data_IF_874727208506
#
_entry.id   IF_874727208506
#
_cell.length_a   1.000
_cell.length_b   1.000
_cell.length_c   1.000
_cell.angle_alpha   90.00
_cell.angle_beta   90.00
_cell.angle_gamma   90.00
#
_symmetry.space_group_name_H-M   'P 1'
#
loop_
_entity.id
_entity.type
_entity.pdbx_description
1 polymer ?
#
# COMPACT_ATOMS: atom_id res chain seq x y z
N UNK A 1 20.32 -35.86 -43.14
CA UNK A 1 19.44 -36.67 -42.46
C UNK A 1 18.72 -35.94 -41.87
N UNK A 2 18.01 -35.32 -41.31
CA UNK A 2 17.06 -34.93 -39.78
C UNK A 2 16.57 -36.20 -39.63
N UNK A 3 16.73 -36.85 -38.81
CA UNK A 3 15.86 -37.85 -37.80
C UNK A 3 14.66 -37.32 -37.49
N UNK A 4 13.78 -37.50 -37.97
CA UNK A 4 12.25 -37.70 -37.69
C UNK A 4 12.10 -37.86 -36.08
N UNK A 5 11.38 -37.54 -35.37
CA UNK A 5 11.24 -37.11 -33.79
C UNK A 5 10.31 -38.84 -33.87
N UNK A 6 10.79 -39.83 -33.22
CA UNK A 6 9.73 -41.22 -33.20
C UNK A 6 8.20 -40.77 -32.32
N UNK A 7 8.66 -39.93 -31.84
CA UNK A 7 7.15 -39.47 -31.00
C UNK A 7 6.11 -38.74 -31.59
N UNK A 8 4.98 -38.87 -31.97
CA UNK A 8 3.66 -38.04 -31.84
C UNK A 8 3.97 -37.28 -31.41
N UNK A 9 3.12 -36.02 -31.85
CA UNK A 9 2.86 -34.02 -31.26
C UNK A 9 2.34 -34.71 -29.71
N UNK A 10 1.97 -35.72 -29.56
CA UNK A 10 1.02 -35.91 -27.93
C UNK A 10 1.68 -36.34 -27.34
N UNK A 11 2.56 -37.60 -27.97
CA UNK A 11 3.66 -38.66 -27.10
C UNK A 11 4.63 -37.35 -26.48
N UNK A 12 4.78 -36.08 -27.29
CA UNK A 12 5.74 -35.62 -27.20
C UNK A 12 5.57 -34.57 -25.64
N UNK A 13 4.43 -33.69 -25.87
CA UNK A 13 3.95 -33.03 -24.81
C UNK A 13 3.60 -34.08 -23.76
N UNK A 14 3.49 -34.98 -23.92
CA UNK A 14 3.15 -36.17 -22.53
C UNK A 14 4.55 -36.40 -21.39
N UNK A 15 5.77 -36.95 -22.71
CA UNK A 15 7.02 -36.45 -22.32
C UNK A 15 7.56 -35.64 -21.57
N UNK A 16 7.92 -34.18 -22.80
CA UNK A 16 7.94 -33.30 -21.83
C UNK A 16 7.26 -32.95 -20.02
N UNK A 17 5.66 -33.15 -20.20
CA UNK A 17 5.16 -33.17 -19.31
C UNK A 17 5.78 -34.10 -17.78
N UNK A 18 5.94 -35.68 -18.40
CA UNK A 18 6.84 -36.32 -17.36
C UNK A 18 8.38 -35.94 -16.62
N UNK A 19 8.60 -35.84 -17.97
CA UNK A 19 9.82 -35.09 -17.41
C UNK A 19 10.11 -33.47 -16.78
N UNK A 20 9.16 -33.39 -17.03
CA UNK A 20 9.36 -31.79 -15.71
C UNK A 20 8.66 -31.94 -14.53
N UNK A 21 8.29 -33.49 -14.27
CA UNK A 21 7.38 -33.85 -13.10
C UNK A 21 8.50 -35.05 -12.32
N UNK A 22 9.27 -35.51 -12.95
CA UNK A 22 9.83 -36.63 -12.68
C UNK A 22 10.02 -37.51 -11.16
N UNK A 23 9.83 -36.59 -10.53
CA UNK A 23 10.36 -36.27 -8.88
C UNK A 23 9.04 -36.71 -7.88
N UNK A 24 7.65 -36.53 -9.00
CA UNK A 24 6.40 -36.24 -8.28
C UNK A 24 5.14 -37.57 -9.10
N UNK A 25 6.20 -38.55 -10.18
CA UNK A 25 5.14 -39.26 -10.39
C UNK A 25 5.15 -40.77 -9.66
N UNK A 26 3.88 -41.26 -9.99
CA UNK A 26 3.31 -42.75 -9.68
C UNK A 26 4.04 -43.59 -10.41
N UNK A 27 3.74 -44.65 -10.06
CA UNK A 27 4.24 -46.03 -10.36
C UNK A 27 4.05 -46.45 -12.33
N UNK A 28 3.36 -46.03 -12.49
CA UNK A 28 2.40 -45.78 -13.68
C UNK A 28 2.94 -44.89 -14.65
N UNK A 29 3.03 -43.80 -13.98
CA UNK A 29 3.83 -42.32 -14.77
C UNK A 29 5.25 -42.57 -15.49
N UNK A 30 6.03 -43.41 -14.21
CA UNK A 30 7.15 -43.79 -14.21
C UNK A 30 7.35 -44.80 -15.68
N UNK A 31 6.42 -45.82 -15.26
CA UNK A 31 6.48 -46.73 -16.34
C UNK A 31 6.17 -45.88 -17.86
N UNK A 32 5.10 -45.10 -18.00
CA UNK A 32 4.72 -44.98 -19.14
C UNK A 32 6.13 -43.68 -19.89
N UNK A 33 6.44 -43.14 -19.01
CA UNK A 33 7.86 -42.24 -19.02
C UNK A 33 9.06 -43.31 -19.49
N UNK A 34 9.37 -43.99 -19.13
CA UNK A 34 10.73 -45.02 -19.09
C UNK A 34 10.09 -45.49 -20.87
N UNK A 35 8.78 -46.03 -20.92
CA UNK A 35 8.38 -46.22 -22.53
C UNK A 35 8.55 -45.40 -23.58
N UNK A 36 8.08 -43.71 -23.05
CA UNK A 36 8.36 -42.81 -23.72
C UNK A 36 9.91 -42.33 -23.94
N UNK A 37 10.87 -42.82 -23.19
CA UNK A 37 12.17 -42.37 -23.36
C UNK A 37 12.81 -43.04 -24.10
N UNK A 38 12.53 -44.62 -23.96
CA UNK A 38 12.90 -45.95 -24.78
C UNK A 38 12.59 -45.38 -26.49
N UNK A 39 11.58 -45.48 -26.28
CA UNK A 39 11.09 -45.09 -27.96
C UNK A 39 11.58 -43.86 -28.50
N UNK A 40 11.68 -42.80 -27.55
CA UNK A 40 12.86 -41.20 -28.31
C UNK A 40 13.65 -42.16 -28.53
N UNK A 41 14.82 -42.80 -27.77
CA UNK A 41 16.28 -43.14 -27.98
C UNK A 41 16.39 -44.04 -29.18
N UNK A 42 15.26 -44.23 -29.39
CA UNK A 42 15.55 -45.64 -30.66
C UNK A 42 15.70 -47.23 -30.41
N UNK A 43 16.30 -47.24 -28.93
CA UNK A 43 15.92 -48.72 -28.72
C UNK A 43 14.78 -49.25 -29.60
N UNK A 44 14.82 -50.08 -30.51
CA UNK A 44 14.26 -51.25 -30.94
C UNK A 44 14.86 -52.47 -30.40
N UNK A 45 14.34 -52.33 -29.02
CA UNK A 45 14.63 -54.04 -28.00
C UNK A 45 14.37 -53.91 -26.70
N UNK A 46 12.84 -53.63 -26.14
CA UNK A 46 12.30 -54.05 -24.92
C UNK A 46 11.11 -53.94 -24.75
N UNK A 47 10.36 -54.08 -25.81
CA UNK A 47 8.71 -53.99 -26.00
C UNK A 47 8.72 -55.38 -25.46
N UNK A 48 7.90 -55.68 -24.25
CA UNK A 48 7.35 -56.18 -23.56
C UNK A 48 6.21 -55.85 -24.06
N UNK A 49 5.43 -56.57 -24.85
CA UNK A 49 3.88 -56.66 -25.45
C UNK A 49 3.13 -56.64 -24.17
N UNK A 50 2.72 -55.75 -24.06
CA UNK A 50 0.90 -55.37 -23.12
C UNK A 50 -0.33 -56.77 -24.31
N UNK A 51 0.06 -57.71 -23.27
CA UNK A 51 -1.01 -58.65 -23.84
C UNK A 51 -2.04 -58.58 -22.34
N UNK A 52 -3.14 -58.15 -22.38
CA UNK A 52 -4.30 -58.03 -20.97
C UNK A 52 -4.41 -59.42 -21.21
N UNK A 53 -4.35 -60.29 -21.71
CA UNK A 53 -4.88 -62.03 -21.35
C UNK A 53 -4.01 -62.63 -20.69
N UNK A 54 -3.06 -62.56 -20.07
CA UNK A 54 -2.07 -63.68 -19.66
C UNK A 54 -1.28 -63.20 -18.43
N UNK A 55 -1.95 -62.77 -17.00
CA UNK A 55 -1.83 -62.94 -15.36
C UNK A 55 -2.69 -63.20 -14.84
N UNK A 56 -3.33 -64.20 -14.88
CA UNK A 56 -4.73 -64.29 -13.73
C UNK A 56 -4.21 -65.71 -12.85
N UNK A 57 -2.63 -66.23 -13.02
CA UNK A 57 -1.72 -67.52 -12.69
C UNK A 57 -1.04 -67.15 -11.34
N UNK A 58 -0.99 -65.92 -11.17
CA UNK A 58 0.39 -65.60 -10.14
C UNK A 58 0.41 -64.54 -8.70
N UNK A 59 -1.21 -64.47 -8.25
CA UNK A 59 -1.77 -64.34 -7.26
C UNK A 59 -2.85 -65.11 -6.83
N UNK A 60 -2.43 -66.14 -6.48
CA UNK A 60 -3.74 -67.22 -5.66
C UNK A 60 -2.38 -67.46 -4.13
N UNK A 61 -1.92 -66.24 -3.47
CA UNK A 61 -1.89 -67.03 -2.21
C UNK A 61 -1.11 -65.49 -1.55
N UNK A 62 -2.68 -64.64 -1.17
CA UNK A 62 -3.22 -64.01 0.32
C UNK A 62 -4.60 -63.75 0.08
N UNK A 63 -5.41 -64.59 0.94
CA UNK A 63 -6.59 -65.03 0.85
C UNK A 63 -7.50 -63.48 1.47
N UNK A 64 -7.92 -62.74 0.45
CA UNK A 64 -8.47 -61.81 0.66
C UNK A 64 -9.83 -61.91 -0.77
N UNK A 65 -11.23 -62.46 -0.37
CA UNK A 65 -12.37 -62.96 -1.47
C UNK A 65 -12.85 -61.76 -2.29
N UNK A 66 -12.78 -61.67 -3.51
CA UNK A 66 -13.69 -60.70 -4.55
C UNK A 66 -15.21 -61.46 -4.87
N UNK A 67 -16.04 -60.84 -5.24
CA UNK A 67 -17.53 -61.57 -5.37
C UNK A 67 -17.53 -62.18 -6.74
N UNK A 68 -18.07 -63.27 -6.54
CA UNK A 68 -18.55 -64.37 -7.60
C UNK A 68 -19.30 -63.68 -8.85
N UNK A 69 -19.35 -63.64 -9.91
CA UNK A 69 -20.52 -63.08 -11.10
C UNK A 69 -20.50 -64.41 -11.77
N UNK A 70 -21.96 -65.06 -12.00
CA UNK A 70 -22.39 -66.01 -12.67
C UNK A 70 -21.93 -66.03 -14.35
N UNK A 71 -21.23 -67.00 -15.18
CA UNK A 71 -20.79 -67.30 -16.26
C UNK A 71 -22.15 -67.95 -16.86
N UNK A 72 -22.41 -67.15 -18.17
CA UNK A 72 -23.66 -68.05 -18.70
C UNK A 72 -23.43 -68.57 -20.02
N UNK A 73 -23.07 -69.79 -19.46
CA UNK A 73 -22.71 -70.84 -21.01
C UNK A 73 -24.04 -70.65 -21.73
N UNK A 74 -23.45 -70.26 -23.16
CA UNK A 74 -24.46 -70.82 -24.55
C UNK A 74 -24.12 -72.47 -24.75
N UNK A 75 -25.43 -72.88 -24.70
CA UNK A 75 -26.32 -74.16 -24.85
C UNK A 75 -27.50 -73.84 -25.08
N UNK A 76 -27.72 -74.81 -26.40
CA UNK A 76 -28.93 -75.59 -26.27
C UNK A 76 -30.46 -74.38 -27.04
N UNK A 77 -31.23 -75.12 -27.39
CA UNK A 77 -32.12 -75.20 -28.86
C UNK A 77 -33.48 -75.92 -28.39
N UNK A 78 -34.40 -75.29 -28.98
CA UNK A 78 -35.65 -74.99 -29.05
C UNK A 78 -37.09 -76.38 -28.16
N UNK A 79 -37.73 -75.19 -27.32
CA UNK A 79 -39.48 -76.09 -27.89
C UNK A 79 -39.83 -74.25 -27.31
N UNK A 80 -40.71 -73.53 -28.17
CA UNK A 80 -42.30 -74.23 -27.99
C UNK A 80 -43.22 -73.63 -27.05
N UNK A 81 -43.78 -72.55 -27.86
CA UNK A 81 -44.98 -71.83 -26.69
C UNK A 81 -45.35 -70.18 -25.98
N UNK A 82 -46.46 -69.65 -26.72
CA UNK A 82 -47.13 -68.73 -26.16
C UNK A 82 -46.64 -67.55 -25.83
N UNK A 83 -47.29 -66.19 -26.22
CA UNK A 83 -47.00 -64.97 -25.99
C UNK A 83 -47.35 -64.10 -24.74
N UNK A 84 -46.36 -63.25 -24.63
CA UNK A 84 -45.98 -62.06 -23.78
C UNK A 84 -45.64 -60.98 -24.30
N UNK A 85 -46.42 -60.25 -24.71
CA UNK A 85 -45.84 -58.87 -25.13
C UNK A 85 -45.83 -58.05 -23.90
N UNK A 86 -44.54 -58.07 -23.50
CA UNK A 86 -44.25 -56.76 -22.67
C UNK A 86 -43.05 -56.24 -23.33
N UNK A 87 -43.72 -54.47 -22.90
CA UNK A 87 -43.41 -53.36 -23.45
C UNK A 87 -41.99 -53.20 -23.49
N UNK A 88 -40.94 -53.01 -24.36
CA UNK A 88 -39.38 -53.04 -23.90
C UNK A 88 -39.47 -51.03 -23.42
N UNK A 89 -38.82 -50.87 -22.04
CA UNK A 89 -38.63 -49.68 -21.61
C UNK A 89 -37.40 -49.50 -22.43
N UNK A 90 -38.11 -48.16 -23.12
CA UNK A 90 -36.73 -47.21 -24.08
C UNK A 90 -35.61 -47.09 -23.08
N UNK A 91 -34.34 -47.47 -23.32
CA UNK A 91 -32.91 -47.36 -22.81
C UNK A 91 -33.05 -45.38 -22.22
N UNK A 92 -33.39 -45.14 -21.08
CA UNK A 92 -32.72 -44.14 -21.02
C UNK A 92 -31.32 -43.78 -21.35
N UNK A 93 -31.09 -42.79 -21.73
CA UNK A 93 -30.04 -42.32 -22.48
C UNK A 93 -29.09 -41.77 -20.64
N UNK A 94 -27.98 -42.13 -20.42
CA UNK A 94 -27.02 -41.73 -19.17
C UNK A 94 -27.15 -39.92 -19.77
N UNK A 95 -28.10 -39.14 -19.11
CA UNK A 95 -27.35 -37.53 -19.26
C UNK A 95 -26.46 -37.66 -18.53
N UNK A 96 -25.20 -37.14 -19.38
CA UNK A 96 -23.77 -36.26 -19.08
C UNK A 96 -24.34 -35.48 -17.82
N UNK A 97 -23.72 -35.67 -16.45
CA UNK A 97 -23.66 -34.84 -15.99
C UNK A 97 -22.96 -33.64 -16.69
N UNK A 98 -23.28 -32.45 -16.83
CA UNK A 98 -22.83 -31.44 -17.13
C UNK A 98 -22.05 -30.72 -16.24
N UNK A 99 -20.91 -31.15 -16.03
CA UNK A 99 -20.07 -30.46 -14.90
C UNK A 99 -20.58 -28.54 -15.08
N UNK A 100 -20.75 -28.21 -13.96
CA UNK A 100 -21.56 -26.72 -13.85
C UNK A 100 -20.16 -25.90 -14.59
N UNK A 101 -20.42 -24.93 -15.11
CA UNK A 101 -19.37 -23.94 -16.40
C UNK A 101 -18.89 -23.21 -15.35
N UNK A 102 -18.67 -23.75 -14.06
CA UNK A 102 -17.22 -22.52 -13.36
C UNK A 102 -16.32 -22.47 -13.59
N UNK A 103 -15.51 -23.30 -14.65
CA UNK A 103 -14.55 -22.71 -15.12
C UNK A 103 -14.28 -21.67 -15.96
N UNK A 104 -15.44 -21.33 -16.93
CA UNK A 104 -16.60 -20.68 -17.99
C UNK A 104 -16.83 -19.49 -16.94
N UNK A 105 -17.29 -19.57 -15.96
CA UNK A 105 -17.82 -18.62 -14.88
C UNK A 105 -16.27 -17.70 -14.52
N UNK A 106 -15.59 -18.43 -13.97
CA UNK A 106 -14.38 -17.83 -12.97
C UNK A 106 -13.13 -17.35 -14.36
N UNK A 107 -13.30 -17.64 -15.52
CA UNK A 107 -12.83 -16.75 -16.39
C UNK A 107 -13.64 -15.69 -17.03
N UNK A 108 -14.50 -15.51 -17.03
CA UNK A 108 -15.35 -14.27 -17.53
C UNK A 108 -15.28 -13.19 -16.03
N UNK A 109 -15.44 -13.92 -14.95
CA UNK A 109 -14.90 -13.13 -13.57
C UNK A 109 -13.42 -12.86 -13.59
N UNK A 110 -12.81 -13.31 -14.20
CA UNK A 110 -11.13 -12.95 -13.90
C UNK A 110 -10.95 -11.52 -15.30
N UNK A 111 -11.66 -12.24 -16.33
CA UNK A 111 -11.83 -11.02 -17.14
C UNK A 111 -12.24 -9.95 -17.41
N UNK A 112 -13.41 -10.15 -16.38
CA UNK A 112 -14.47 -8.41 -16.11
C UNK A 112 -13.37 -7.81 -14.88
N UNK A 113 -12.63 -8.89 -14.33
CA UNK A 113 -11.76 -8.31 -12.67
C UNK A 113 -10.50 -7.03 -13.58
N UNK A 114 -10.36 -7.77 -15.02
CA UNK A 114 -8.81 -7.45 -15.78
C UNK A 114 -9.10 -6.20 -16.05
N UNK A 115 -10.79 -6.48 -16.45
CA UNK A 115 -11.06 -4.82 -17.51
C UNK A 115 -11.49 -3.96 -16.44
N UNK A 116 -11.82 -4.26 -15.34
CA UNK A 116 -11.59 -3.34 -14.04
C UNK A 116 -10.47 -2.71 -13.44
N UNK A 117 -9.20 -3.54 -13.75
CA UNK A 117 -8.14 -3.32 -13.33
C UNK A 117 -6.77 -1.86 -14.45
N UNK A 118 -7.70 -2.74 -15.70
CA UNK A 118 -7.05 -1.92 -16.56
C UNK A 118 -7.81 -0.33 -16.56
N UNK A 119 -8.93 -0.36 -16.45
CA UNK A 119 -9.97 1.17 -16.30
C UNK A 119 -9.73 1.88 -15.11
N UNK A 120 -8.90 1.34 -13.91
CA UNK A 120 -8.32 1.89 -13.07
C UNK A 120 -6.70 2.73 -13.34
N UNK A 121 -6.22 2.04 -13.84
CA UNK A 121 -4.89 1.84 -14.07
C UNK A 121 -4.78 3.41 -15.27
N UNK A 122 -5.95 3.02 -16.04
CA UNK A 122 -6.17 4.21 -17.29
C UNK A 122 -6.91 5.12 -16.55
N UNK A 123 -7.50 5.39 -15.71
CA UNK A 123 -8.20 6.58 -15.09
C UNK A 123 -6.76 7.14 -13.68
N UNK A 124 -6.27 6.58 -13.32
CA UNK A 124 -4.51 6.58 -12.45
C UNK A 124 -3.65 7.41 -12.98
N UNK A 125 -3.88 7.27 -14.88
CA UNK A 125 -2.70 8.16 -15.74
C UNK A 125 -3.15 9.26 -15.84
N UNK A 126 -4.62 8.87 -16.57
CA UNK A 126 -5.37 10.21 -16.75
C UNK A 126 -5.80 11.28 -15.38
N UNK A 127 -5.62 10.95 -14.25
CA UNK A 127 -5.30 11.82 -13.05
C UNK A 127 -3.97 12.55 -13.10
N UNK A 128 -2.70 11.12 -12.93
CA UNK A 128 -1.44 11.84 -13.39
C UNK A 128 -0.78 12.80 -14.21
N UNK A 129 -1.80 12.72 -15.35
CA UNK A 129 -1.83 13.44 -16.65
C UNK A 129 -2.05 14.64 -16.34
N UNK A 130 -3.47 14.89 -16.30
CA UNK A 130 -4.10 16.40 -15.68
C UNK A 130 -3.39 17.04 -14.75
N UNK A 131 -2.94 16.68 -13.75
CA UNK A 131 -2.11 17.16 -12.23
C UNK A 131 -0.81 17.93 -13.37
N UNK A 132 0.22 16.61 -13.88
CA UNK A 132 1.45 17.27 -14.27
C UNK A 132 1.87 18.14 -15.14
N UNK A 133 1.84 19.49 -15.09
CA UNK A 133 2.19 20.62 -15.62
C UNK A 133 3.21 20.22 -17.14
N UNK A 134 3.76 19.46 -17.01
CA UNK A 134 4.19 19.10 -18.35
C UNK A 134 3.52 18.43 -19.52
N UNK A 135 2.15 18.19 -19.13
CA UNK A 135 1.30 16.91 -19.89
C UNK A 135 0.43 18.26 -20.96
N UNK A 136 0.17 17.36 -21.84
CA UNK A 136 -1.02 18.60 -23.06
C UNK A 136 -1.87 19.03 -22.30
N UNK A 137 -2.70 18.52 -21.50
CA UNK A 137 -3.87 18.82 -20.46
C UNK A 137 -3.61 18.94 -18.98
N UNK A 138 -1.99 19.40 -18.51
CA UNK A 138 -1.90 19.70 -17.14
C UNK A 138 -2.45 21.31 -16.88
N UNK A 139 -1.92 21.82 -15.46
CA UNK A 139 -2.16 23.11 -15.86
C UNK A 139 -1.62 24.50 -15.91
N UNK A 140 -0.95 24.76 -16.68
CA UNK A 140 -0.02 25.60 -17.45
C UNK A 140 1.01 26.72 -16.12
N UNK A 141 0.07 26.69 -15.45
CA UNK A 141 1.20 27.54 -14.04
C UNK A 141 1.93 26.45 -12.90
N UNK A 142 1.46 25.21 -13.24
CA UNK A 142 1.92 24.23 -12.11
C UNK A 142 3.48 23.81 -12.14
N UNK A 143 4.07 23.67 -11.54
CA UNK A 143 5.51 22.94 -11.61
C UNK A 143 5.23 21.11 -10.98
N UNK A 144 5.90 20.66 -12.08
CA UNK A 144 5.91 18.57 -11.22
C UNK A 144 6.59 18.63 -10.45
N UNK A 145 5.69 18.08 -9.18
CA UNK A 145 6.32 17.60 -8.22
C UNK A 145 7.66 16.82 -8.55
N UNK A 146 8.93 17.16 -7.98
CA UNK A 146 9.89 16.25 -7.95
C UNK A 146 10.46 15.64 -7.08
N UNK A 147 10.77 14.44 -7.35
CA UNK A 147 11.32 13.37 -6.77
C UNK A 147 12.62 13.65 -6.08
N UNK A 148 13.08 13.55 -4.64
CA UNK A 148 14.05 13.90 -4.33
C UNK A 148 14.69 12.27 -3.97
N UNK A 149 16.26 12.83 -3.87
CA UNK A 149 16.92 11.23 -3.42
C UNK A 149 16.66 11.03 -2.20
N UNK A 150 16.17 10.17 -2.02
CA UNK A 150 15.87 10.02 -0.48
C UNK A 150 16.43 7.98 0.02
N UNK A 151 17.61 8.18 1.00
CA UNK A 151 18.05 6.69 1.05
C UNK A 151 17.12 5.93 2.02
N UNK A 152 16.14 5.86 1.76
CA UNK A 152 15.05 5.29 3.07
C UNK A 152 15.47 3.79 3.38
N UNK A 153 15.29 3.48 4.74
CA UNK A 153 16.05 2.71 5.61
C UNK A 153 14.66 1.88 6.25
N UNK A 154 14.66 0.33 6.05
CA UNK A 154 13.97 -0.14 6.39
C UNK A 154 13.70 -0.39 8.04
N UNK A 155 12.40 -0.67 8.80
CA UNK A 155 12.29 -1.00 10.24
C UNK A 155 11.98 -1.79 10.50
N UNK A 156 12.19 -2.02 11.79
CA UNK A 156 11.69 -3.51 12.67
C UNK A 156 10.43 -3.86 12.70
N UNK A 157 9.60 -2.83 13.14
CA UNK A 157 8.12 -3.46 13.15
C UNK A 157 6.89 -2.46 12.28
N UNK A 158 6.44 -2.53 11.14
CA UNK A 158 5.53 -1.24 10.05
C UNK A 158 6.81 -0.82 9.53
N UNK A 159 5.97 0.22 8.91
CA UNK A 159 6.87 0.65 7.90
C UNK A 159 6.75 2.25 8.50
N UNK A 160 7.89 3.07 8.67
CA UNK A 160 7.70 4.60 8.51
C UNK A 160 7.99 5.28 7.47
N UNK A 161 6.64 6.46 7.58
CA UNK A 161 6.74 7.53 6.47
C UNK A 161 6.98 8.51 6.66
N UNK A 162 7.60 9.60 6.36
CA UNK A 162 7.90 10.80 6.91
C UNK A 162 7.11 11.61 6.03
N UNK A 163 5.85 12.29 6.36
CA UNK A 163 5.03 13.33 6.13
C UNK A 163 5.49 15.21 6.32
N UNK A 164 5.91 15.63 5.26
CA UNK A 164 6.62 16.95 5.64
C UNK A 164 5.47 17.89 4.42
N UNK A 165 4.78 18.85 5.30
CA UNK A 165 4.12 19.79 5.17
C UNK A 165 4.79 21.25 4.55
N UNK A 166 5.33 21.68 3.64
CA UNK A 166 5.62 22.88 3.06
C UNK A 166 4.36 24.15 2.86
N UNK A 167 5.27 25.37 3.21
CA UNK A 167 4.40 26.66 2.96
C UNK A 167 5.18 27.48 1.86
N UNK A 168 5.68 26.56 0.54
CA UNK A 168 5.68 26.89 -0.48
C UNK A 168 4.52 26.65 -1.23
N UNK A 169 4.16 28.33 -2.11
CA UNK A 169 3.20 28.62 -2.84
C UNK A 169 3.98 28.70 -4.42
N UNK A 170 3.13 27.93 -4.91
CA UNK A 170 3.17 27.37 -6.15
C UNK A 170 4.12 28.36 -6.94
N UNK A 171 5.63 28.61 -7.70
CA UNK A 171 6.31 29.44 -8.02
C UNK A 171 7.29 29.48 -7.27
N UNK A 172 7.66 29.50 -5.43
CA UNK A 172 8.25 29.87 -4.87
C UNK A 172 10.11 29.20 -5.27
N UNK A 173 10.77 29.38 -4.85
CA UNK A 173 12.25 28.68 -4.93
C UNK A 173 12.07 27.84 -3.58
N UNK A 174 12.68 26.66 -3.93
CA UNK A 174 12.45 25.78 -2.82
C UNK A 174 13.58 25.81 -1.45
N UNK A 175 14.21 27.03 -2.48
CA UNK A 175 15.16 27.23 -1.35
C UNK A 175 15.06 27.75 -0.43
N UNK A 176 13.89 28.77 -0.45
CA UNK A 176 13.62 29.27 0.81
C UNK A 176 12.76 29.18 1.65
N UNK A 177 11.80 27.55 1.23
CA UNK A 177 10.59 26.87 1.59
C UNK A 177 10.87 26.22 2.79
N UNK A 178 9.94 26.25 4.01
CA UNK A 178 10.29 25.62 5.16
C UNK A 178 9.30 24.50 5.70
N UNK A 179 9.73 23.81 6.23
CA UNK A 179 8.72 22.98 7.09
C UNK A 179 8.18 22.98 7.67
N UNK A 180 7.00 22.79 8.07
CA UNK A 180 6.06 23.62 8.90
C UNK A 180 5.52 22.22 9.82
N UNK A 181 5.39 21.45 8.77
CA UNK A 181 4.77 19.75 9.71
C UNK A 181 5.92 18.87 9.18
N UNK A 182 6.33 18.02 10.56
CA UNK A 182 7.04 17.33 10.07
C UNK A 182 6.32 15.89 11.26
N UNK A 183 6.04 15.14 10.24
CA UNK A 183 5.24 13.94 11.00
C UNK A 183 5.95 12.74 10.68
N UNK A 184 5.87 11.37 11.29
CA UNK A 184 5.88 10.02 10.94
C UNK A 184 5.13 9.66 11.27
N UNK A 185 4.23 8.60 9.85
CA UNK A 185 3.69 7.67 10.13
C UNK A 185 4.32 6.38 10.13
N UNK A 186 4.20 5.21 10.95
CA UNK A 186 4.47 4.05 11.17
C UNK A 186 2.82 3.64 10.59
N UNK A 187 2.69 2.48 9.63
CA UNK A 187 1.79 1.79 9.11
C UNK A 187 2.37 0.30 8.90
N UNK A 188 1.06 -0.71 9.26
CA UNK A 188 1.51 -2.21 8.94
C UNK A 188 2.18 -2.78 10.16
N UNK A 189 2.47 -2.11 11.24
CA UNK A 189 3.06 -2.71 12.53
C UNK A 189 2.09 -4.03 13.16
N UNK A 190 2.96 -5.12 13.77
CA UNK A 190 2.19 -6.43 14.59
C UNK A 190 1.33 -6.00 14.95
N UNK A 191 1.02 -4.90 16.12
CA UNK A 191 0.08 -4.76 17.11
C UNK A 191 -1.16 -4.31 15.88
N UNK A 192 -1.42 -3.77 14.73
CA UNK A 192 -2.09 -3.69 13.48
C UNK A 192 -3.11 -2.27 14.07
N UNK A 193 -1.88 -1.53 14.33
CA UNK A 193 -2.68 0.19 15.01
C UNK A 193 -1.51 0.98 13.76
N UNK A 194 -2.46 2.26 13.56
CA UNK A 194 -1.43 3.56 13.08
C UNK A 194 -0.76 4.04 13.87
N UNK A 195 0.32 4.75 13.95
CA UNK A 195 0.79 5.11 14.64
C UNK A 195 1.47 6.66 14.30
N UNK A 196 1.08 7.40 14.73
CA UNK A 196 1.58 9.16 14.41
C UNK A 196 2.28 10.13 15.44
N UNK A 197 3.71 9.84 14.91
CA UNK A 197 4.41 11.11 15.96
C UNK A 197 4.68 12.18 14.96
N UNK A 198 4.23 13.57 15.74
CA UNK A 198 4.45 15.03 14.86
C UNK A 198 5.61 15.84 15.83
N UNK A 199 6.63 16.30 15.43
CA UNK A 199 7.54 16.74 15.44
C UNK A 199 7.40 18.54 15.53
N UNK A 200 7.75 19.53 16.62
CA UNK A 200 7.25 20.60 16.17
C UNK A 200 8.57 21.21 15.58
N UNK A 201 8.81 22.10 14.50
CA UNK A 201 9.45 22.35 13.92
C UNK A 201 10.86 23.35 14.90
N UNK A 202 10.40 24.08 15.77
CA UNK A 202 11.24 24.71 16.79
C UNK A 202 12.09 24.07 17.63
N UNK A 203 12.04 22.07 17.29
CA UNK A 203 12.90 21.65 18.27
C UNK A 203 14.15 21.78 17.78
N UNK A 204 14.97 21.87 18.86
CA UNK A 204 16.43 21.95 19.00
C UNK A 204 17.23 20.25 18.75
N UNK A 205 17.79 20.73 17.34
CA UNK A 205 18.33 19.31 17.16
C UNK A 205 19.72 19.68 16.27
N UNK A 206 20.50 18.62 16.47
CA UNK A 206 21.82 18.27 16.17
C UNK A 206 21.80 17.97 14.39
N UNK A 207 22.06 18.83 13.79
CA UNK A 207 22.56 18.61 12.22
C UNK A 207 23.91 18.83 11.47
N UNK A 208 24.14 16.94 11.05
CA UNK A 208 25.22 16.52 11.06
C UNK A 208 25.99 17.34 9.27
N UNK A 209 27.14 18.06 9.77
CA UNK A 209 27.91 19.01 9.12
C UNK A 209 27.52 20.56 9.66
N UNK A 210 26.63 20.91 10.30
CA UNK A 210 26.14 22.22 10.83
C UNK A 210 25.77 22.30 12.10
N UNK A 211 25.59 21.47 13.16
CA UNK A 211 26.14 21.78 14.34
C UNK A 211 27.38 21.51 15.09
N UNK A 212 27.60 22.02 16.22
CA UNK A 212 29.04 22.02 16.86
C UNK A 212 29.35 20.59 17.33
N UNK A 213 30.38 20.06 17.52
CA UNK A 213 30.62 18.73 17.81
C UNK A 213 31.27 19.74 19.22
N UNK A 214 31.19 19.48 20.55
CA UNK A 214 32.20 20.23 21.74
C UNK A 214 32.73 18.35 22.34
N UNK A 215 33.92 18.36 22.52
CA UNK A 215 34.58 17.58 23.63
C UNK A 215 34.05 15.47 22.93
N UNK A 216 34.13 15.95 21.53
CA UNK A 216 33.06 14.69 21.50
C UNK A 216 31.60 14.61 21.65
N UNK A 217 31.00 15.44 21.69
CA UNK A 217 29.13 15.51 22.35
C UNK A 217 28.47 16.40 20.69
N UNK A 218 27.99 15.56 20.10
CA UNK A 218 27.04 16.48 19.06
C UNK A 218 25.92 17.11 20.21
N UNK A 219 26.42 18.71 19.41
CA UNK A 219 25.01 19.68 20.23
C UNK A 219 23.47 19.59 19.41
N UNK A 220 22.74 20.09 20.08
CA UNK A 220 21.54 20.36 19.52
C UNK A 220 21.45 22.10 19.78
N UNK A 221 21.41 22.48 18.46
CA UNK A 221 21.59 24.43 18.29
C UNK A 221 21.18 24.95 17.42
N UNK A 222 20.22 23.99 16.60
CA UNK A 222 19.51 24.30 15.05
C UNK A 222 17.95 24.04 15.50
N UNK A 223 17.25 24.40 15.10
CA UNK A 223 16.00 24.13 14.78
C UNK A 223 15.72 23.28 13.56
N UNK A 224 14.85 22.27 13.98
CA UNK A 224 14.08 21.22 13.04
C UNK A 224 14.12 21.58 11.79
N UNK A 225 13.36 22.59 11.53
CA UNK A 225 12.88 23.30 10.25
C UNK A 225 13.91 23.80 9.51
N UNK A 226 15.09 23.85 10.06
CA UNK A 226 16.23 24.61 8.87
C UNK A 226 16.76 23.04 8.42
N UNK A 227 16.42 21.70 8.92
CA UNK A 227 17.23 21.02 8.29
C UNK A 227 16.82 20.71 6.27
N UNK A 228 15.47 20.82 6.50
CA UNK A 228 15.04 20.97 5.19
C UNK A 228 15.48 21.93 4.16
N UNK A 229 15.94 23.27 4.82
CA UNK A 229 16.11 23.90 4.08
C UNK A 229 17.75 24.46 3.55
N UNK A 230 18.39 23.78 4.31
CA UNK A 230 19.80 23.30 4.19
C UNK A 230 19.81 22.39 3.28
N UNK A 231 19.02 20.86 3.51
CA UNK A 231 18.76 20.13 2.44
C UNK A 231 18.57 20.14 0.79
N UNK A 232 17.29 21.32 0.98
CA UNK A 232 17.59 21.86 -0.37
C UNK A 232 18.56 23.06 -1.22
N UNK A 233 19.50 23.39 -0.16
CA UNK A 233 20.45 24.24 -0.74
C UNK A 233 21.54 22.91 -1.09
N UNK A 234 21.44 21.68 0.02
CA UNK A 234 22.40 21.26 -0.74
C UNK A 234 22.07 19.85 -1.87
N UNK A 235 21.75 20.92 -3.33
CA UNK A 235 21.20 19.66 -4.05
C UNK A 235 19.93 19.18 -3.98
N UNK A 236 19.05 19.72 -3.52
CA UNK A 236 17.47 19.38 -3.44
C UNK A 236 17.21 18.12 -2.48
N UNK A 237 17.42 17.87 -1.52
CA UNK A 237 17.72 16.97 -0.70
C UNK A 237 16.77 17.16 0.65
N UNK A 238 16.17 18.05 0.63
CA UNK A 238 15.27 18.63 2.07
C UNK A 238 14.91 17.58 2.73
N UNK A 239 14.21 16.63 2.10
CA UNK A 239 13.50 15.38 2.80
C UNK A 239 14.48 14.63 3.31
N UNK A 240 15.43 14.04 2.59
CA UNK A 240 17.31 13.36 3.24
C UNK A 240 17.41 14.06 4.06
N UNK A 241 17.57 14.97 4.38
CA UNK A 241 18.00 16.04 5.31
C UNK A 241 17.41 15.74 6.78
N UNK A 242 15.97 16.10 6.33
CA UNK A 242 14.94 15.56 7.29
C UNK A 242 15.64 13.97 8.15
N UNK A 243 15.24 13.54 7.05
CA UNK A 243 15.40 11.75 7.24
C UNK A 243 16.56 11.52 8.35
N UNK A 244 17.78 12.22 8.35
CA UNK A 244 19.05 11.92 8.64
C UNK A 244 19.02 12.72 10.08
N UNK A 245 18.52 13.89 9.93
CA UNK A 245 18.11 14.35 11.69
C UNK A 245 17.46 13.38 12.25
N UNK A 246 16.29 13.58 12.17
CA UNK A 246 15.44 11.77 12.35
C UNK A 246 15.81 11.27 13.19
N UNK A 247 17.05 10.74 11.99
CA UNK A 247 17.96 9.31 12.70
C UNK A 247 18.64 9.36 13.67
N UNK A 248 19.22 10.74 13.80
CA UNK A 248 20.48 11.25 14.48
C UNK A 248 19.97 11.48 16.10
N UNK A 249 18.76 12.08 16.08
CA UNK A 249 18.28 12.23 17.36
C UNK A 249 17.15 12.13 17.66
N UNK A 250 16.43 10.87 17.12
CA UNK A 250 15.02 10.15 17.45
C UNK A 250 15.23 8.74 17.30
N UNK A 251 16.24 8.26 16.36
CA UNK A 251 17.01 6.98 16.17
C UNK A 251 15.67 6.39 15.23
N UNK A 252 15.43 7.22 14.05
CA UNK A 252 14.22 6.49 13.64
C UNK A 252 14.74 6.39 11.73
N UNK A 253 14.19 4.98 12.07
CA UNK A 253 14.66 4.82 10.81
C UNK A 253 13.49 4.91 9.92
N UNK A 254 13.28 5.70 8.47
CA UNK A 254 12.19 6.19 7.64
C UNK A 254 12.42 5.64 5.98
N UNK A 255 11.43 4.87 6.03
CA UNK A 255 11.66 4.42 4.36
C UNK A 255 11.12 5.15 3.73
N UNK A 256 10.04 5.82 3.85
CA UNK A 256 9.45 6.71 2.46
C UNK A 256 9.65 8.46 3.14
N UNK A 257 9.01 9.18 1.89
CA UNK A 257 8.70 10.21 2.26
C UNK A 257 7.61 10.63 1.38
N UNK A 258 6.44 11.75 2.08
CA UNK A 258 5.55 12.41 0.78
C UNK A 258 5.70 14.03 1.29
N UNK A 259 6.05 14.63 0.95
CA UNK A 259 6.16 16.38 0.41
C UNK A 259 4.64 16.96 -0.07
N UNK A 260 4.07 17.46 1.23
CA UNK A 260 3.02 18.13 0.14
C UNK A 260 2.78 19.40 1.04
N UNK A 261 2.24 20.24 -0.53
CA UNK A 261 2.59 22.02 -0.27
C UNK A 261 0.70 21.71 -0.20
N UNK A 262 0.30 22.97 0.28
CA UNK A 262 -1.10 23.70 0.88
C UNK A 262 -2.07 23.24 -0.62
N UNK A 263 -1.58 23.59 -1.85
CA UNK A 263 -2.93 23.13 -2.95
C UNK A 263 -2.59 21.45 -3.34
N UNK A 264 -1.51 20.74 -2.93
CA UNK A 264 -1.58 19.89 -2.71
C UNK A 264 -2.58 18.97 -1.73
N UNK A 265 -2.07 19.39 -0.89
CA UNK A 265 -3.00 19.14 0.33
C UNK A 265 -5.01 19.22 -0.13
N UNK A 266 -5.14 20.73 0.02
CA UNK A 266 -6.31 20.60 -0.57
C UNK A 266 -7.17 20.05 -1.87
N UNK A 267 -6.55 20.48 -2.57
CA UNK A 267 -6.85 19.13 -3.52
C UNK A 267 -7.30 17.85 -3.67
N UNK A 268 -5.84 16.92 -2.24
CA UNK A 268 -6.32 16.08 -2.27
C UNK A 268 -7.45 15.70 -1.15
N UNK A 269 -8.19 16.41 -0.75
CA UNK A 269 -9.09 15.96 0.49
C UNK A 269 -10.19 16.88 -0.49
N UNK A 270 -10.50 17.62 -1.31
CA UNK A 270 -11.52 17.73 -2.22
C UNK A 270 -11.89 16.77 -2.77
N UNK A 271 -11.13 15.84 -3.50
CA UNK A 271 -11.18 15.03 -4.89
C UNK A 271 -11.17 13.86 -3.65
N UNK A 272 -10.42 13.36 -2.62
CA UNK A 272 -10.91 12.27 -1.94
C UNK A 272 -12.20 12.25 -1.25
N UNK A 273 -12.71 13.59 -0.81
CA UNK A 273 -13.76 13.61 0.57
C UNK A 273 -14.57 15.06 -0.34
N UNK A 274 -15.34 14.93 -1.43
CA UNK A 274 -15.78 16.01 -2.57
C UNK A 274 -17.15 16.85 -1.18
N UNK A 275 -17.58 15.93 -0.11
CA UNK A 275 -18.22 16.60 0.53
C UNK A 275 -17.58 17.27 2.27
N UNK A 276 -16.48 17.10 1.64
CA UNK A 276 -15.37 17.36 2.82
C UNK A 276 -15.40 16.78 4.18
N UNK A 277 -14.67 16.74 4.78
CA UNK A 277 -13.92 15.79 5.82
C UNK A 277 -14.60 16.38 7.52
N UNK A 278 -15.04 15.01 8.03
CA UNK A 278 -15.81 15.95 9.63
C UNK A 278 -14.66 15.99 10.38
N UNK A 279 -14.65 17.10 10.87
CA UNK A 279 -13.41 17.84 11.68
C UNK A 279 -14.41 17.96 13.55
N UNK A 280 -13.74 17.45 14.62
CA UNK A 280 -14.67 18.33 15.76
C UNK A 280 -13.28 19.30 16.18
N UNK A 281 -13.92 20.21 15.36
CA UNK A 281 -12.82 21.79 15.61
C UNK A 281 -12.82 21.91 16.84
N UNK A 282 -11.16 21.89 17.14
CA UNK A 282 -10.86 22.47 19.02
C UNK A 282 -9.96 23.65 19.14
N UNK A 283 -10.14 24.69 19.53
CA UNK A 283 -9.02 25.70 19.85
C UNK A 283 -8.73 25.53 21.48
N UNK A 284 -7.70 26.60 21.78
CA UNK A 284 -7.72 26.11 23.24
C UNK A 284 -8.12 27.99 23.82
N UNK A 285 -7.69 28.26 24.45
CA UNK A 285 -7.97 29.61 24.88
C UNK A 285 -7.51 30.61 24.19
N UNK A 286 -7.77 32.36 24.28
CA UNK A 286 -7.27 33.42 23.82
C UNK A 286 -7.62 34.18 25.26
N UNK A 287 -6.41 34.79 25.55
CA UNK A 287 -5.93 35.32 27.45
C UNK A 287 -7.25 34.61 28.43
N UNK A 288 -6.76 33.11 27.94
CA UNK A 288 -7.76 32.52 28.93
C UNK A 288 -9.10 32.41 28.71
N UNK A 289 -9.47 32.81 27.83
CA UNK A 289 -10.91 32.54 27.48
C UNK A 289 -10.82 31.40 26.16
N UNK A 290 -12.13 30.72 26.66
CA UNK A 290 -12.20 30.02 25.35
C UNK A 290 -12.95 30.28 24.07
N UNK A 291 -11.68 29.64 22.83
CA UNK A 291 -12.16 30.31 21.51
C UNK A 291 -13.13 29.52 21.15
N UNK A 292 -14.92 30.05 20.49
CA UNK A 292 -15.42 29.08 20.33
C UNK A 292 -16.22 29.56 19.03
N UNK A 293 -14.89 30.43 18.14
CA UNK A 293 -14.96 30.62 16.80
C UNK A 293 -13.66 31.37 16.32
N UNK A 294 -12.90 31.15 15.50
CA UNK A 294 -11.69 31.67 14.96
C UNK A 294 -12.38 32.32 13.49
N UNK A 295 -11.17 33.72 13.36
CA UNK A 295 -11.03 33.55 11.62
C UNK A 295 -9.50 33.71 11.74
N UNK A 296 -9.72 32.70 10.28
CA UNK A 296 -8.32 32.01 9.87
C UNK A 296 -8.32 32.68 8.32
N UNK A 297 -7.40 33.21 8.01
CA UNK A 297 -6.55 33.39 6.72
C UNK A 297 -7.19 32.61 5.84
N UNK A 298 -7.37 32.70 4.98
CA UNK A 298 -7.79 31.55 3.54
C UNK A 298 -6.12 32.01 2.49
N UNK A 299 -5.40 31.79 2.73
CA UNK A 299 -3.90 31.52 1.70
C UNK A 299 -3.84 31.63 0.24
N UNK A 300 -4.91 30.16 0.33
CA UNK A 300 -5.13 29.35 -1.13
C UNK A 300 -6.04 30.25 -2.19
N UNK A 301 -6.77 31.32 -1.80
CA UNK A 301 -7.49 31.99 -2.66
C UNK A 301 -6.56 33.61 -2.29
N UNK A 302 -6.08 33.75 -1.25
CA UNK A 302 -5.01 35.43 -1.09
C UNK A 302 -4.53 35.53 -2.50
N UNK A 303 -4.70 36.70 -3.08
CA UNK A 303 -4.01 37.39 -4.13
C UNK A 303 -2.81 38.50 -3.41
N UNK A 304 -2.58 39.22 -4.39
CA UNK A 304 -1.21 40.21 -3.99
C UNK A 304 -2.15 41.69 -3.41
N UNK A 305 -3.33 42.27 -3.71
CA UNK A 305 -3.99 42.82 -3.11
C UNK A 305 -4.85 42.43 -1.39
N UNK A 306 -5.78 40.87 -2.02
CA UNK A 306 -6.50 40.31 -1.07
C UNK A 306 -6.32 39.19 -0.10
N UNK A 307 -6.53 39.50 0.99
CA UNK A 307 -6.33 38.13 1.71
C UNK A 307 -7.84 38.29 2.51
N UNK A 308 -8.38 36.95 1.90
CA UNK A 308 -9.76 36.59 2.61
C UNK A 308 -9.79 35.66 3.99
N UNK A 309 -10.93 35.87 4.42
CA UNK A 309 -10.76 35.28 5.87
C UNK A 309 -12.20 34.01 5.79
N UNK A 310 -11.73 33.65 6.62
CA UNK A 310 -13.02 32.27 6.61
C UNK A 310 -13.15 32.16 8.17
N UNK A 311 -14.60 32.30 8.78
CA UNK A 311 -15.11 31.69 10.13
C UNK A 311 -14.67 30.46 10.57
N UNK A 312 -14.01 29.62 11.37
CA UNK A 312 -14.02 28.20 11.81
C UNK A 312 -14.72 28.04 13.36
N UNK A 313 -15.94 27.71 13.73
CA UNK A 313 -16.57 27.35 14.61
C UNK A 313 -15.82 26.00 15.76
N UNK A 314 -15.82 26.28 17.02
CA UNK A 314 -15.53 25.23 17.61
C UNK A 314 -16.52 23.95 17.10
N UNK A 315 -15.98 22.62 17.48
CA UNK A 315 -17.23 21.80 17.39
C UNK A 315 -17.01 20.96 16.13
N UNK A 316 -17.97 19.38 15.49
CA UNK A 316 -17.99 18.62 14.70
C UNK A 316 -18.65 19.65 13.35
N UNK A 317 -17.70 19.88 12.40
CA UNK A 317 -18.07 20.21 11.24
C UNK A 317 -17.74 19.92 9.82
N UNK A 318 -18.18 19.91 8.68
CA UNK A 318 -17.56 19.27 7.55
C UNK A 318 -16.48 20.80 7.09
N UNK A 319 -15.17 20.47 6.21
CA UNK A 319 -14.41 20.75 6.18
C UNK A 319 -13.80 20.32 5.07
N UNK A 320 -14.14 21.37 4.15
CA UNK A 320 -13.72 21.21 2.48
C UNK A 320 -11.93 21.33 2.79
N UNK A 321 -11.30 20.88 1.64
CA UNK A 321 -9.75 21.03 1.91
C UNK A 321 -9.11 22.75 1.84
N UNK A 322 -9.79 23.76 1.36
CA UNK A 322 -9.03 25.04 1.84
C UNK A 322 -9.62 25.08 3.30
N UNK A 323 -10.65 24.80 3.67
CA UNK A 323 -10.99 25.31 5.28
C UNK A 323 -10.47 24.39 6.49
N UNK A 324 -10.03 22.75 5.98
CA UNK A 324 -9.39 22.25 6.67
C UNK A 324 -7.66 22.40 6.30
N UNK A 325 -7.10 23.14 5.79
CA UNK A 325 -6.19 23.26 5.31
C UNK A 325 -5.61 24.42 6.43
N UNK A 326 -5.91 25.41 6.17
CA UNK A 326 -6.39 27.32 7.46
C UNK A 326 -6.78 26.49 8.77
N UNK A 327 -7.42 25.27 9.14
CA UNK A 327 -7.82 25.50 10.45
C UNK A 327 -6.33 24.82 10.95
N UNK A 328 -6.05 23.50 10.32
CA UNK A 328 -4.59 23.29 10.71
C UNK A 328 -3.24 24.31 10.78
N UNK A 329 -3.10 25.64 10.00
CA UNK A 329 -2.52 26.32 10.32
C UNK A 329 -2.55 27.31 11.37
N UNK A 330 -3.60 27.48 11.51
CA UNK A 330 -4.02 28.50 12.41
C UNK A 330 -3.00 28.00 13.65
N UNK A 331 -2.70 29.32 14.66
CA UNK A 331 -2.04 29.59 15.73
C UNK A 331 -2.51 30.62 16.50
N UNK A 332 -2.99 31.37 16.47
CA UNK A 332 -3.72 32.59 17.32
C UNK A 332 -4.66 32.33 17.77
N UNK A 333 -3.85 31.23 19.17
CA UNK A 333 -5.06 31.04 20.26
C UNK A 333 -3.35 31.29 21.61
N UNK A 334 -3.85 30.31 22.84
CA UNK A 334 -2.65 30.37 23.74
C UNK A 334 -1.61 29.24 23.78
N UNK A 335 -1.82 28.61 22.67
CA UNK A 335 -1.28 27.05 22.93
C UNK A 335 -0.57 27.19 21.39
N UNK A 336 -0.50 28.31 20.59
CA UNK A 336 0.69 28.46 19.39
C UNK A 336 0.59 27.86 18.82
N UNK A 337 2.21 27.08 18.43
CA UNK A 337 2.81 25.99 17.79
C UNK A 337 1.92 24.86 18.17
N UNK A 338 2.09 24.75 19.52
CA UNK A 338 1.69 23.23 20.12
C UNK A 338 0.29 22.85 19.54
N UNK A 339 -0.60 24.07 19.78
CA UNK A 339 -2.01 23.83 19.14
C UNK A 339 -2.20 23.32 18.09
N UNK A 340 -1.14 23.99 16.96
CA UNK A 340 -0.83 24.16 15.46
C UNK A 340 -0.42 22.44 15.58
N UNK A 341 0.19 22.27 15.96
CA UNK A 341 1.01 20.50 15.73
C UNK A 341 -0.30 19.52 16.01
N UNK A 342 -1.03 19.98 17.21
CA UNK A 342 -2.11 19.39 17.56
C UNK A 342 -3.40 19.28 16.35
N UNK A 343 -3.43 20.13 15.70
CA UNK A 343 -4.75 20.39 14.94
C UNK A 343 -4.44 19.74 13.39
N UNK A 344 -2.74 19.71 13.20
CA UNK A 344 -2.42 19.31 11.88
C UNK A 344 -2.64 17.42 12.41
N UNK A 345 -2.18 17.04 13.59
CA UNK A 345 -2.19 15.93 13.84
C UNK A 345 -3.90 14.86 13.65
N UNK A 346 -4.65 16.11 14.54
CA UNK A 346 -5.93 15.88 14.55
C UNK A 346 -6.57 15.99 12.92
N UNK A 347 -6.11 17.05 12.04
CA UNK A 347 -6.60 16.09 10.66
C UNK A 347 -6.19 15.48 9.56
N UNK A 348 -4.90 14.82 9.89
CA UNK A 348 -3.90 13.29 9.46
C UNK A 348 -5.52 12.88 9.99
N UNK A 349 -5.50 12.64 11.19
CA UNK A 349 -6.12 11.19 12.38
C UNK A 349 -7.41 11.13 11.50
N UNK A 350 -8.30 12.53 11.35
CA UNK A 350 -10.05 12.51 11.04
C UNK A 350 -9.71 11.96 9.71
N UNK A 351 -8.62 12.74 8.61
CA UNK A 351 -8.72 12.18 7.54
C UNK A 351 -8.54 10.26 7.22
N UNK A 352 -7.86 10.11 8.12
CA UNK A 352 -7.26 8.57 8.08
C UNK A 352 -8.59 7.50 8.60
N UNK A 353 -9.20 8.15 9.60
CA UNK A 353 -10.23 7.49 10.01
C UNK A 353 -11.26 7.37 8.89
N UNK A 354 -11.79 8.60 8.35
CA UNK A 354 -12.80 8.55 7.43
C UNK A 354 -12.50 7.79 5.54
N UNK A 355 -11.38 7.08 5.69
CA UNK A 355 -11.08 6.53 4.51
C UNK A 355 -11.95 5.41 5.07
N UNK A 356 -13.25 5.38 5.13
CA UNK A 356 -14.17 4.36 5.22
C UNK A 356 -14.07 3.22 4.18
N UNK A 357 -13.87 3.13 2.87
CA UNK A 357 -14.30 2.42 1.79
C UNK A 357 -12.92 2.61 0.96
N UNK A 358 -11.68 1.44 1.02
CA UNK A 358 -10.88 1.06 0.13
C UNK A 358 -11.18 1.21 -1.45
N UNK A 359 -12.18 0.61 -1.59
CA UNK A 359 -13.20 0.75 -3.23
C UNK A 359 -13.55 2.06 -3.20
N UNK A 360 -13.21 3.20 -2.94
CA UNK A 360 -13.67 4.54 -3.11
C UNK A 360 -12.00 5.24 -3.62
N UNK A 361 -11.29 4.55 -2.74
CA UNK A 361 -9.91 4.83 -3.47
C UNK A 361 -9.36 3.69 -4.76
N UNK A 362 -9.85 3.19 -5.02
CA UNK A 362 -9.59 2.23 -6.31
C UNK A 362 -10.80 2.76 -7.42
N UNK A 363 -12.04 2.85 -7.47
CA UNK A 363 -12.91 3.95 -8.06
C UNK A 363 -12.29 5.60 -8.34
N UNK A 364 -11.94 6.13 -7.02
CA UNK A 364 -11.00 7.24 -7.41
C UNK A 364 -9.65 7.36 -7.80
N UNK A 365 -9.36 6.50 -8.43
CA UNK A 365 -7.70 6.28 -8.90
C UNK A 365 -7.17 7.37 -9.81
N UNK A 366 -8.65 8.14 -10.31
CA UNK A 366 -7.95 9.72 -11.52
C UNK A 366 -7.54 10.48 -9.92
N UNK A 367 -8.05 10.29 -8.64
CA UNK A 367 -7.85 11.42 -8.23
C UNK A 367 -6.64 10.91 -7.24
N UNK A 368 -6.30 9.62 -6.94
CA UNK A 368 -5.06 9.23 -6.51
C UNK A 368 -3.79 9.59 -7.10
N UNK A 369 -4.36 9.58 -8.78
CA UNK A 369 -3.27 9.71 -9.64
C UNK A 369 -2.73 11.07 -9.58
N UNK A 370 -3.55 12.35 -9.35
CA UNK A 370 -4.01 13.81 -9.80
C UNK A 370 -2.81 14.03 -7.73
N UNK A 371 -3.42 13.49 -6.89
CA UNK A 371 -2.62 13.97 -5.69
C UNK A 371 -0.70 13.16 -5.92
N UNK A 372 -1.26 12.05 -6.50
CA UNK A 372 0.73 11.27 -6.74
C UNK A 372 1.50 12.21 -7.35
N UNK A 373 0.81 12.93 -8.60
CA UNK A 373 1.47 14.45 -9.46
C UNK A 373 1.76 15.07 -8.74
N UNK A 374 1.20 15.62 -7.36
CA UNK A 374 1.67 16.89 -7.11
C UNK A 374 2.36 16.40 -5.57
N UNK A 375 2.49 15.56 -5.22
CA UNK A 375 3.26 15.21 -3.82
C UNK A 375 4.68 14.66 -4.09
N UNK A 376 5.58 15.20 -4.29
CA UNK A 376 6.56 14.76 -4.44
C UNK A 376 6.95 13.47 -3.19
N UNK A 377 7.39 12.34 -3.61
CA UNK A 377 7.68 11.03 -2.99
C UNK A 377 8.24 10.00 -3.49
N UNK A 378 8.93 9.05 -3.00
CA UNK A 378 9.14 8.02 -3.32
C UNK A 378 8.70 7.28 -2.78
N UNK A 379 7.45 7.06 -2.28
CA UNK A 379 6.58 6.06 -2.25
C UNK A 379 6.19 4.95 -3.53
N UNK A 380 6.23 3.61 -3.73
CA UNK A 380 6.20 3.30 -4.85
C UNK A 380 4.26 2.86 -5.53
N UNK A 381 3.59 3.08 -6.29
CA UNK A 381 2.50 3.32 -6.49
C UNK A 381 1.29 1.83 -5.99
N UNK A 382 2.47 0.91 -5.89
CA UNK A 382 2.25 -0.69 -5.50
C UNK A 382 2.02 -0.56 -3.50
N UNK A 383 2.56 0.72 -3.38
CA UNK A 383 2.30 1.08 -1.78
C UNK A 383 0.83 0.49 -1.04
N UNK A 384 0.18 1.75 -1.93
CA UNK A 384 -1.77 1.48 -1.44
C UNK A 384 -2.20 0.37 -1.70
N UNK A 385 -1.80 -0.42 -3.38
CA UNK A 385 -2.36 -1.63 -3.34
C UNK A 385 -1.76 -2.71 -2.09
N UNK A 386 -0.58 -2.79 -1.70
CA UNK A 386 0.14 -4.08 -1.42
C UNK A 386 -0.13 -3.61 0.42
N UNK A 387 -0.45 -2.68 0.96
CA UNK A 387 -0.51 -1.67 2.24
C UNK A 387 -1.86 -1.41 2.73
N UNK A 388 -2.43 -1.00 1.58
CA UNK A 388 -4.20 -0.05 1.76
C UNK A 388 -5.17 -1.41 2.60
N UNK A 389 -4.58 -2.38 2.77
CA UNK A 389 -5.64 -2.96 3.85
C UNK A 389 -4.76 -3.12 5.27
N UNK A 390 -3.96 -3.47 5.71
CA UNK A 390 -3.55 -2.89 6.63
C UNK A 390 -3.65 -2.03 7.11
N UNK A 391 -3.60 -0.65 6.59
CA UNK A 391 -3.26 1.09 6.81
C UNK A 391 -5.29 1.20 7.29
N UNK A 392 -5.94 0.58 6.65
CA UNK A 392 -7.90 0.47 6.97
C UNK A 392 -7.85 -0.29 8.11
N UNK A 393 -7.33 -1.13 8.14
CA UNK A 393 -7.34 -2.11 9.76
C UNK A 393 -6.51 -1.49 10.78
N UNK A 394 -5.56 -1.22 10.12
CA UNK A 394 -5.09 -0.16 11.34
C UNK A 394 -5.78 1.31 11.61
N UNK A 395 -6.44 1.83 10.58
CA UNK A 395 -7.18 3.23 10.97
C UNK A 395 -8.52 2.82 12.08
N UNK A 396 -9.04 1.67 11.72
CA UNK A 396 -10.26 1.21 12.34
C UNK A 396 -9.81 0.30 13.51
N UNK A 397 -8.40 0.13 14.37
CA UNK A 397 -8.53 -0.51 15.53
C UNK A 397 -7.48 0.87 16.13
N UNK A 398 -7.37 1.80 15.67
CA UNK A 398 -7.63 3.25 16.26
C UNK A 398 -5.71 3.76 16.23
N UNK A 399 -5.20 4.71 16.00
CA UNK A 399 -4.48 5.65 15.86
C UNK A 399 -3.60 6.22 17.19
N UNK A 400 -2.62 5.88 17.31
CA UNK A 400 -1.72 6.21 18.35
C UNK A 400 -1.04 7.56 17.72
N UNK A 401 -0.52 8.32 18.87
CA UNK A 401 -0.73 10.00 18.24
C UNK A 401 0.68 9.92 19.37
N UNK A 402 1.66 10.67 19.14
CA UNK A 402 2.46 11.55 20.07
C UNK A 402 3.11 13.20 19.32
N UNK A 403 3.58 13.77 20.23
CA UNK A 403 3.81 15.40 19.94
C UNK A 403 4.81 15.00 20.43
N UNK A 404 6.32 15.67 19.67
CA UNK A 404 7.41 15.90 20.24
C UNK A 404 8.14 17.30 20.31
N UNK A 405 7.86 18.37 21.24
CA UNK A 405 7.96 17.62 22.62
C UNK A 405 6.65 17.45 23.11
N UNK A 406 5.74 16.45 23.92
CA UNK A 406 4.56 16.86 24.63
C UNK A 406 4.75 17.91 25.38
N UNK A 407 3.24 18.53 25.49
CA UNK A 407 2.82 19.87 26.07
C UNK A 407 3.36 20.08 27.53
N UNK A 408 4.41 20.76 27.64
CA UNK A 408 5.28 21.14 29.15
C UNK A 408 6.38 20.37 29.10
N UNK A 409 7.29 19.62 28.15
CA UNK A 409 7.79 18.91 28.09
C UNK A 409 8.92 18.97 27.27
N UNK A 410 9.18 20.40 27.60
CA UNK A 410 10.65 21.14 27.10
C UNK A 410 11.18 22.53 28.31
N UNK A 411 12.29 22.70 27.46
CA UNK A 411 12.97 24.00 28.04
C UNK A 411 13.12 25.14 26.69
N UNK A 412 12.66 26.27 27.01
CA UNK A 412 12.58 27.30 26.30
C UNK A 412 14.35 27.43 26.28
N UNK A 413 14.71 27.60 24.79
CA UNK A 413 15.96 27.87 24.75
C UNK A 413 16.32 28.83 23.15
N UNK A 414 17.84 28.69 22.69
CA UNK A 414 17.77 29.79 21.66
C UNK A 414 18.50 28.98 20.89
N UNK A 415 18.33 29.10 19.60
CA UNK A 415 19.62 28.36 18.48
C UNK A 415 20.27 28.91 18.54
N UNK A 416 21.55 28.40 17.35
CA UNK A 416 22.82 29.46 17.12
C UNK A 416 22.47 31.24 16.13
N UNK A 417 21.21 31.21 16.09
CA UNK A 417 21.22 32.58 15.80
C UNK A 417 20.17 33.36 16.17
N UNK A 418 20.04 33.20 17.93
CA UNK A 418 19.12 33.83 18.35
C UNK A 418 17.80 33.36 18.26
N UNK A 419 17.29 32.80 17.96
CA UNK A 419 16.03 32.62 17.41
C UNK A 419 15.32 31.82 18.84
N UNK A 420 14.24 32.15 19.47
CA UNK A 420 13.43 30.99 20.60
C UNK A 420 13.02 29.50 19.90
N UNK A 421 13.50 28.54 20.33
CA UNK A 421 13.63 27.14 20.01
C UNK A 421 13.31 26.40 21.46
N UNK A 422 12.84 24.66 21.32
CA UNK A 422 12.40 24.12 21.88
C UNK A 422 13.56 23.02 22.22
N UNK A 423 14.02 22.91 23.56
CA UNK A 423 15.01 22.04 23.80
C UNK A 423 14.52 20.78 24.61
N UNK A 424 14.37 19.49 24.58
CA UNK A 424 13.87 18.16 25.35
C UNK A 424 14.76 17.33 25.19
N UNK A 425 14.48 16.56 25.87
CA UNK A 425 15.03 15.39 26.76
C UNK A 425 15.11 13.99 25.36
N UNK A 426 16.03 14.25 24.44
CA UNK A 426 15.76 13.24 23.68
C UNK A 426 16.05 11.77 23.89
N UNK A 427 16.49 11.70 25.05
CA UNK A 427 16.93 9.93 25.06
C UNK A 427 15.27 9.36 25.20
N UNK A 428 14.65 10.64 26.38
CA UNK A 428 13.19 10.19 26.87
C UNK A 428 12.54 9.48 25.68
N UNK A 429 12.25 10.71 24.77
CA UNK A 429 11.64 10.49 23.19
C UNK A 429 11.75 9.61 22.22
N UNK A 430 13.36 8.94 22.74
CA UNK A 430 14.08 7.91 21.92
C UNK A 430 13.18 6.26 22.87
N UNK A 431 13.20 6.55 23.73
CA UNK A 431 12.57 5.55 24.33
C UNK A 431 11.32 5.64 24.54
N UNK A 432 10.82 6.94 24.49
CA UNK A 432 8.67 6.50 24.05
C UNK A 432 8.65 6.00 22.35
N UNK A 433 9.41 6.89 21.68
CA UNK A 433 9.09 6.04 20.11
C UNK A 433 9.61 4.83 19.91
N UNK A 434 10.71 3.94 21.00
CA UNK A 434 11.16 2.92 20.54
C UNK A 434 9.90 1.90 21.60
N UNK A 435 9.11 2.50 22.49
CA UNK A 435 8.07 1.97 23.06
C UNK A 435 6.96 1.76 22.50
N UNK A 436 6.28 2.92 22.14
CA UNK A 436 5.18 2.72 20.29
C UNK A 436 6.05 1.90 19.18
N UNK A 437 7.27 1.42 19.28
CA UNK A 437 7.59 0.69 17.81
C UNK A 437 8.07 1.35 16.67
N UNK A 438 8.22 2.55 16.44
CA UNK A 438 8.85 3.22 15.54
C UNK A 438 10.15 3.18 15.36
N UNK A 439 10.75 2.06 16.44
CA UNK A 439 12.59 1.71 16.04
C UNK A 439 12.46 0.57 16.32
#
# INVERSE_FOLDING_TARGET
MTRENPLTHHEKLRYDYLLKNIHYLNEKEKREFDFLHAKLEGQKGLAEVFNPEAKEQLLSDSGIDLPTYANRSRSSRRSGGAQLETKVPKAKKQKKKRGFRFKRLFAWLGMLFLCVAVGMIVMFLKGFQSANPNSSNGPKDAKAAQVEVFNGQDTRDGVNILILGTDGRIGQNSAETRTDSIMVLNVSGKDKKLKLVSFMRDNLVYIDGYSQVINGQKQTDHKLNLAYELGEQEGKQGAEMVRKVLKDNFDLDIKYYALVDFQAFATAIDTLFPDGVTIDAQFSTLNGVPVTEATVGDDLHATETESPTQTIRAGKQQMNGSTLLNYARFRDDDEGDYGRTRRQQQVMTAVLQQIKDPTKLFTGSKALGKVFAMTSTNLPYTFLLTNGLSVLEGAQNGIERLTVPELGDWVDDFDVYGGQSLRVDQKAYQNKLAQMGFR
#
